data_IF_028344875698
#
_entry.id   IF_028344875698
#
_cell.length_a   1.000
_cell.length_b   1.000
_cell.length_c   1.000
_cell.angle_alpha   90.00
_cell.angle_beta   90.00
_cell.angle_gamma   90.00
#
_symmetry.space_group_name_H-M   'P 1'
#
loop_
_entity.id
_entity.type
_entity.pdbx_description
1 polymer ?
#
# COMPACT_ATOMS: atom_id res chain seq x y z
N UNK A 1 35.34 3.24 -13.13
CA UNK A 1 34.69 2.59 -15.13
C UNK A 1 33.93 1.08 -14.33
N UNK A 2 34.78 0.66 -13.88
CA UNK A 2 34.63 -0.79 -12.95
C UNK A 2 33.35 -0.45 -12.06
N UNK A 3 34.15 -0.22 -10.89
CA UNK A 3 33.18 0.87 -9.96
C UNK A 3 32.07 1.54 -10.12
N UNK A 4 32.24 2.49 -11.28
CA UNK A 4 30.71 3.35 -11.47
C UNK A 4 29.72 2.08 -11.96
N UNK A 5 29.96 1.35 -12.94
CA UNK A 5 29.47 0.04 -13.13
C UNK A 5 28.80 -0.59 -12.14
N UNK A 6 29.56 -1.10 -11.33
CA UNK A 6 28.91 -1.85 -10.39
C UNK A 6 28.15 -1.40 -9.23
N UNK A 7 27.99 -0.01 -9.00
CA UNK A 7 27.34 0.89 -8.07
C UNK A 7 25.78 0.91 -9.10
N UNK A 8 25.93 1.16 -10.46
CA UNK A 8 24.61 1.29 -11.40
C UNK A 8 24.02 -0.14 -11.22
N UNK A 9 24.96 -1.35 -11.04
CA UNK A 9 24.32 -2.55 -11.46
C UNK A 9 23.48 -2.77 -9.16
N UNK A 10 24.29 -2.11 -8.61
CA UNK A 10 24.02 -2.31 -7.11
C UNK A 10 22.79 -1.80 -6.89
N UNK A 11 22.30 -0.39 -7.79
CA UNK A 11 21.37 0.66 -7.61
C UNK A 11 20.25 0.02 -8.44
N UNK A 12 20.54 -1.29 -9.40
CA UNK A 12 18.89 -1.64 -9.84
C UNK A 12 18.80 -3.04 -9.24
N UNK A 13 19.53 -3.58 -8.77
CA UNK A 13 19.13 -4.78 -7.49
C UNK A 13 18.36 -4.35 -6.42
N UNK A 14 18.67 -3.42 -5.94
CA UNK A 14 18.17 -2.45 -4.95
C UNK A 14 16.81 -2.30 -4.98
N UNK A 15 16.82 -1.23 -6.08
CA UNK A 15 14.90 -1.17 -6.82
C UNK A 15 14.30 -2.25 -7.51
N UNK A 16 14.94 -3.31 -7.98
CA UNK A 16 14.32 -4.56 -8.15
C UNK A 16 13.75 -5.21 -6.38
N UNK A 17 14.54 -5.29 -5.61
CA UNK A 17 14.39 -5.63 -4.05
C UNK A 17 12.88 -4.57 -3.10
N UNK A 18 12.88 -3.23 -3.68
CA UNK A 18 12.24 -2.80 -3.39
C UNK A 18 10.87 -2.89 -4.42
N UNK A 19 10.64 -2.70 -5.61
CA UNK A 19 9.69 -3.59 -6.12
C UNK A 19 9.25 -4.67 -5.89
N UNK A 20 9.69 -5.57 -5.85
CA UNK A 20 9.29 -7.15 -5.07
C UNK A 20 8.11 -6.85 -3.95
N UNK A 21 9.06 -5.93 -2.91
CA UNK A 21 8.29 -5.74 -1.32
C UNK A 21 7.38 -4.82 -1.28
N UNK A 22 6.89 -3.51 -2.40
CA UNK A 22 5.77 -2.88 -2.71
C UNK A 22 4.97 -4.07 -3.31
N UNK A 23 5.18 -4.81 -4.18
CA UNK A 23 4.03 -5.87 -4.66
C UNK A 23 3.21 -7.03 -3.42
N UNK A 24 4.21 -7.18 -2.58
CA UNK A 24 3.87 -7.94 -1.59
C UNK A 24 2.57 -6.97 -0.45
N UNK A 25 3.11 -5.81 -0.52
CA UNK A 25 2.53 -4.86 0.48
C UNK A 25 0.97 -4.75 -0.39
N UNK A 26 1.08 -4.30 -1.72
CA UNK A 26 -0.10 -4.24 -2.57
C UNK A 26 -0.94 -5.75 -2.24
N UNK A 27 -0.53 -6.86 -2.62
CA UNK A 27 -1.28 -7.94 -2.46
C UNK A 27 -1.88 -8.27 -1.24
N UNK A 28 -1.23 -7.81 -0.15
CA UNK A 28 -1.38 -7.50 1.73
C UNK A 28 -2.77 -6.64 1.80
N UNK A 29 -2.61 -5.58 1.06
CA UNK A 29 -3.70 -4.90 0.53
C UNK A 29 -5.37 -5.28 0.26
N UNK A 30 -4.91 -6.11 -1.04
CA UNK A 30 -6.10 -6.62 -1.58
C UNK A 30 -6.45 -7.28 -0.58
N UNK A 31 -5.77 -8.68 -0.42
CA UNK A 31 -6.32 -9.57 0.65
C UNK A 31 -7.17 -9.21 1.94
N UNK A 32 -6.73 -8.01 2.69
CA UNK A 32 -7.30 -7.29 3.80
C UNK A 32 -8.63 -6.30 3.41
N UNK A 33 -8.94 -5.86 1.47
CA UNK A 33 -9.84 -5.91 1.18
C UNK A 33 -10.88 -6.85 0.97
N UNK A 34 -10.36 -8.43 0.66
CA UNK A 34 -11.15 -8.84 0.17
C UNK A 34 -12.05 -9.49 1.39
N UNK A 35 -11.12 -9.63 2.64
CA UNK A 35 -11.68 -10.28 3.75
C UNK A 35 -12.66 -9.09 4.28
N UNK A 36 -12.70 -8.06 4.57
CA UNK A 36 -13.41 -7.01 5.13
C UNK A 36 -14.56 -6.35 3.93
N UNK A 37 -14.47 -6.51 2.28
CA UNK A 37 -15.39 -6.04 1.75
C UNK A 37 -15.63 -4.90 1.66
N UNK A 38 -14.92 -3.80 2.36
CA UNK A 38 -15.32 -2.40 2.60
C UNK A 38 -14.47 -1.39 1.34
N UNK A 39 -14.85 -0.82 0.95
CA UNK A 39 -14.71 0.06 -0.01
C UNK A 39 -13.65 1.35 0.73
N UNK A 40 -13.50 1.22 1.58
CA UNK A 40 -12.68 1.98 2.34
C UNK A 40 -11.36 1.22 2.22
N UNK A 41 -11.21 0.02 2.58
CA UNK A 41 -10.05 -1.07 2.18
C UNK A 41 -9.65 -0.78 0.91
N UNK A 42 -10.78 -1.10 -0.08
CA UNK A 42 -10.83 -1.14 -1.74
C UNK A 42 -9.94 0.26 -2.32
N UNK A 43 -10.31 1.20 -1.69
CA UNK A 43 -8.96 2.44 -2.23
C UNK A 43 -7.49 2.41 -1.52
N UNK A 44 -7.92 1.97 -0.70
CA UNK A 44 -6.01 1.55 0.17
C UNK A 44 -5.68 0.32 -0.78
N UNK A 45 -6.35 -0.35 -1.28
CA UNK A 45 -5.80 -1.26 -1.73
C UNK A 45 -5.44 -0.99 -3.26
N UNK A 46 -5.88 0.01 -3.71
CA UNK A 46 -5.81 0.67 -5.36
C UNK A 46 -4.61 1.50 -4.86
N UNK A 47 -4.71 2.29 -4.00
CA UNK A 47 -3.46 3.17 -3.59
C UNK A 47 -2.10 2.55 -3.85
N UNK A 48 -1.87 1.46 -3.17
CA UNK A 48 -0.90 0.39 -3.05
C UNK A 48 -0.71 -0.69 -3.92
N UNK A 49 -1.40 -0.82 -4.93
CA UNK A 49 -1.01 -1.31 -6.61
C UNK A 49 -0.74 -0.51 -7.21
N UNK A 50 -1.15 1.13 -7.05
CA UNK A 50 -0.61 2.30 -7.84
C UNK A 50 1.05 2.75 -7.39
N UNK A 51 1.25 2.23 -6.39
CA UNK A 51 2.24 2.80 -5.55
C UNK A 51 3.42 1.65 -6.34
N UNK A 52 2.65 0.13 -5.97
CA UNK A 52 4.01 -1.06 -6.63
C UNK A 52 3.86 -0.79 -8.22
N UNK A 53 3.02 -0.42 -8.56
CA UNK A 53 3.14 -0.14 -10.20
C UNK A 53 4.36 0.75 -10.49
N UNK A 54 4.55 2.22 -9.34
CA UNK A 54 5.15 2.69 -9.52
C UNK A 54 6.80 2.38 -9.04
N UNK A 55 6.94 1.53 -8.45
CA UNK A 55 7.76 1.14 -7.92
C UNK A 55 8.29 0.38 -9.03
N UNK A 56 7.87 -0.98 -9.62
CA UNK A 56 7.96 -1.48 -10.78
C UNK A 56 8.97 -1.33 -12.40
N UNK A 57 8.19 0.19 -12.32
CA UNK A 57 8.46 1.12 -13.34
C UNK A 57 10.08 1.59 -13.14
N UNK A 58 9.98 2.25 -11.62
CA UNK A 58 11.40 3.01 -11.35
C UNK A 58 12.34 1.96 -11.10
N UNK A 59 12.67 0.67 -11.11
CA UNK A 59 13.44 -0.68 -11.02
C UNK A 59 13.57 -0.86 -12.22
N UNK A 60 12.73 -0.94 -13.44
CA UNK A 60 12.49 -0.92 -14.98
C UNK A 60 13.91 -0.01 -15.59
N UNK A 61 13.49 1.46 -15.56
CA UNK A 61 14.59 2.13 -15.69
C UNK A 61 15.84 2.11 -15.23
N UNK A 62 15.83 1.74 -13.25
CA UNK A 62 17.04 1.45 -12.84
C UNK A 62 18.24 0.28 -13.81
N UNK A 63 17.10 -0.59 -13.80
CA UNK A 63 18.00 -1.82 -14.63
C UNK A 63 18.48 -1.44 -16.12
N UNK A 64 17.51 -0.40 -16.93
CA UNK A 64 17.69 -0.12 -18.52
C UNK A 64 19.15 0.76 -18.25
N UNK A 65 19.74 1.84 -17.15
CA UNK A 65 20.33 2.84 -16.74
C UNK A 65 21.59 2.04 -16.50
N UNK A 66 21.44 0.89 -15.70
CA UNK A 66 22.92 -0.14 -15.59
C UNK A 66 23.18 -0.81 -16.82
N UNK A 67 22.28 -1.06 -17.58
CA UNK A 67 22.11 -1.89 -18.71
C UNK A 67 23.60 -0.96 -19.76
N UNK A 68 23.05 0.27 -19.99
CA UNK A 68 23.70 1.44 -20.62
C UNK A 68 25.10 1.59 -19.78
N UNK A 69 25.34 1.92 -18.71
CA UNK A 69 26.59 2.09 -18.03
C UNK A 69 27.42 0.70 -18.47
N UNK A 70 27.02 -0.38 -18.41
CA UNK A 70 28.07 -1.45 -19.27
C UNK A 70 28.47 -1.13 -19.96
N UNK A 71 27.77 -0.47 -21.13
CA UNK A 71 27.71 -0.39 -22.79
C UNK A 71 28.79 0.38 -23.02
N UNK A 72 28.88 1.15 -22.17
CA UNK A 72 29.81 2.98 -22.72
C UNK A 72 31.43 2.88 -22.18
N UNK A 73 32.32 3.04 -23.07
CA UNK A 73 33.46 3.40 -22.87
C UNK A 73 33.76 4.59 -22.52
N UNK A 74 33.03 5.39 -22.34
CA UNK A 74 33.01 6.93 -21.97
C UNK A 74 33.18 7.08 -20.13
N UNK A 75 33.99 7.93 -19.95
CA UNK A 75 34.05 8.09 -18.50
C UNK A 75 32.52 8.90 -17.85
N UNK A 76 32.28 10.05 -18.58
CA UNK A 76 31.75 10.86 -18.56
C UNK A 76 29.94 10.39 -18.87
N UNK A 77 29.78 9.43 -19.26
CA UNK A 77 28.30 9.03 -20.08
C UNK A 77 28.36 7.52 -18.94
N UNK A 78 29.15 6.84 -18.28
CA UNK A 78 29.08 5.73 -17.65
C UNK A 78 28.61 6.65 -16.06
N UNK A 79 29.00 7.48 -15.82
CA UNK A 79 29.42 8.53 -14.08
C UNK A 79 27.31 8.94 -14.50
N UNK A 80 26.96 9.50 -15.83
CA UNK A 80 25.57 9.79 -15.99
C UNK A 80 24.37 8.94 -15.72
N UNK A 81 24.73 7.39 -16.15
CA UNK A 81 24.03 6.56 -16.23
C UNK A 81 24.05 5.84 -15.02
N UNK A 82 24.80 5.92 -14.02
CA UNK A 82 25.24 5.67 -12.77
C UNK A 82 24.23 5.97 -11.63
N UNK A 83 24.00 7.20 -12.04
CA UNK A 83 23.64 8.88 -11.51
C UNK A 83 21.75 8.60 -11.71
N UNK A 84 21.85 7.93 -13.48
CA UNK A 84 20.07 7.94 -13.32
C UNK A 84 19.63 6.48 -12.74
N UNK A 85 20.69 5.51 -12.96
CA UNK A 85 19.88 4.30 -12.20
C UNK A 85 19.91 4.37 -10.58
N UNK A 86 20.68 5.66 -9.57
CA UNK A 86 20.63 5.90 -8.08
C UNK A 86 19.41 6.55 -7.98
N UNK A 87 18.98 7.51 -8.68
CA UNK A 87 17.69 8.32 -8.42
C UNK A 87 16.45 7.53 -9.14
N UNK A 88 16.59 6.52 -10.04
CA UNK A 88 15.18 5.55 -9.90
C UNK A 88 15.53 4.28 -8.73
N UNK A 89 16.34 4.42 -8.36
CA UNK A 89 16.33 3.27 -7.00
C UNK A 89 15.61 4.02 -5.90
N UNK A 90 15.47 5.28 -5.82
CA UNK A 90 15.46 5.97 -5.08
C UNK A 90 14.07 6.36 -5.39
N UNK A 91 13.41 6.20 -6.26
CA UNK A 91 12.51 6.47 -6.79
C UNK A 91 11.21 5.45 -6.50
N UNK A 92 11.86 4.09 -6.63
CA UNK A 92 11.52 2.81 -6.14
C UNK A 92 11.46 2.46 -4.93
N UNK A 93 12.08 2.79 -3.88
CA UNK A 93 12.42 3.11 -2.83
C UNK A 93 11.09 4.01 -1.70
N UNK A 94 11.10 5.32 -2.58
CA UNK A 94 9.74 5.77 -2.01
C UNK A 94 8.61 5.71 -2.35
N UNK A 95 8.06 4.86 -3.47
CA UNK A 95 6.60 3.90 -3.97
C UNK A 95 6.38 2.86 -3.23
N UNK A 96 7.62 2.17 -2.70
CA UNK A 96 7.56 1.21 -2.44
C UNK A 96 7.05 1.76 -0.69
N UNK A 97 7.66 2.80 0.21
CA UNK A 97 6.90 3.63 1.40
C UNK A 97 5.75 3.36 1.19
N UNK A 98 5.16 4.23 0.15
CA UNK A 98 3.87 4.62 -0.19
C UNK A 98 2.92 3.42 -0.47
N UNK A 99 3.12 1.99 -0.74
CA UNK A 99 2.43 0.96 -1.06
C UNK A 99 2.55 0.05 0.49
N UNK A 100 3.62 0.41 0.94
CA UNK A 100 3.74 -0.03 2.74
C UNK A 100 2.60 0.74 3.59
N UNK A 101 2.49 2.05 3.40
CA UNK A 101 1.58 2.57 4.06
C UNK A 101 0.32 2.34 3.95
N UNK A 102 0.57 2.64 2.99
CA UNK A 102 -1.47 1.67 1.85
C UNK A 102 -1.30 0.68 2.39
N UNK A 103 -1.01 -0.63 2.58
CA UNK A 103 -1.03 -1.80 3.18
C UNK A 103 -1.37 -1.77 4.47
N UNK A 104 -0.86 -0.53 5.22
CA UNK A 104 -0.57 -0.19 6.50
C UNK A 104 -2.40 -0.08 6.56
N UNK A 105 -3.05 0.77 6.33
CA UNK A 105 -4.07 1.94 6.51
C UNK A 105 -4.90 0.55 5.95
N UNK A 106 -5.18 -0.30 5.46
CA UNK A 106 -5.99 -1.40 4.71
C UNK A 106 -5.97 -2.56 5.76
N UNK A 107 -4.86 -2.91 6.40
CA UNK A 107 -4.68 -3.72 7.67
C UNK A 107 -5.25 -2.98 9.05
N UNK A 108 -4.98 -1.83 8.77
CA UNK A 108 -6.02 -1.28 10.28
C UNK A 108 -7.15 -0.80 10.27
N UNK A 109 -7.63 -0.93 9.44
CA UNK A 109 -9.22 -0.80 8.95
C UNK A 109 -9.74 -1.74 9.08
N UNK A 110 -9.41 -3.57 8.32
CA UNK A 110 -9.44 -4.31 8.65
C UNK A 110 -9.50 -4.90 10.31
N UNK A 111 -9.05 -4.99 11.02
CA UNK A 111 -8.25 -5.03 12.47
C UNK A 111 -9.38 -4.03 13.25
N UNK A 112 -10.12 -2.71 13.11
CA UNK A 112 -10.99 -2.07 13.91
C UNK A 112 -12.38 -2.44 12.90
N UNK A 113 -12.70 -3.85 12.59
CA UNK A 113 -13.41 -4.46 12.29
C UNK A 113 -13.79 -5.76 12.70
N UNK A 114 -12.66 -5.95 13.38
CA UNK A 114 -13.06 -7.12 14.51
C UNK A 114 -13.17 -7.05 15.83
N UNK A 115 -14.16 -7.87 16.24
CA UNK A 115 -14.37 -8.00 17.61
C UNK A 115 -12.78 -7.60 18.38
N UNK A 116 -11.86 -7.91 18.68
CA UNK A 116 -10.61 -8.40 18.98
C UNK A 116 -10.24 -7.17 18.56
N UNK A 117 -10.12 -6.74 17.91
CA UNK A 117 -9.15 -5.40 17.51
C UNK A 117 -10.23 -3.78 17.55
N UNK A 118 -11.49 -4.18 18.23
CA UNK A 118 -11.84 -3.04 17.96
C UNK A 118 -12.23 -1.71 18.48
N UNK A 119 -12.01 -0.57 17.39
CA UNK A 119 -11.74 0.50 18.01
C UNK A 119 -12.97 1.64 17.41
N UNK A 120 -14.36 1.80 18.51
CA UNK A 120 -15.22 2.59 18.43
C UNK A 120 -14.91 3.69 17.94
N UNK A 121 -13.99 4.55 17.59
CA UNK A 121 -13.38 5.82 17.46
C UNK A 121 -13.43 5.82 15.74
N UNK A 122 -12.38 4.44 15.08
CA UNK A 122 -11.77 4.47 13.84
C UNK A 122 -13.10 3.90 12.97
N UNK A 123 -14.00 3.08 13.67
CA UNK A 123 -15.02 2.59 13.16
C UNK A 123 -16.45 3.48 12.68
N UNK A 124 -16.45 4.74 13.76
CA UNK A 124 -17.23 5.76 13.85
C UNK A 124 -16.16 6.96 12.63
N UNK A 125 -15.46 7.02 12.49
CA UNK A 125 -14.60 7.74 11.34
C UNK A 125 -15.12 7.09 9.66
N UNK A 126 -14.81 5.35 9.57
CA UNK A 126 -15.17 5.29 8.44
C UNK A 126 -16.09 4.73 8.04
N UNK A 127 -16.86 5.05 9.08
CA UNK A 127 -18.88 4.73 8.60
C UNK A 127 -18.92 6.68 8.56
N UNK A 128 -18.26 7.41 9.00
CA UNK A 128 -18.74 9.29 8.13
C UNK A 128 -17.95 8.90 7.25
N UNK A 129 -17.21 8.37 6.61
CA UNK A 129 -16.27 8.36 4.92
C UNK A 129 -16.76 8.12 4.33
N UNK A 130 -17.84 6.78 4.75
CA UNK A 130 -18.74 5.97 3.84
C UNK A 130 -19.61 6.58 2.75
N UNK A 131 -19.40 6.07 1.14
CA UNK A 131 -20.28 6.97 0.61
C UNK A 131 -21.97 6.12 1.05
N UNK A 132 -22.55 6.44 1.89
CA UNK A 132 -23.94 5.73 2.03
C UNK A 132 -24.71 6.79 2.83
N UNK A 133 -26.37 6.88 2.91
CA UNK A 133 -26.59 8.20 3.16
C UNK A 133 -26.69 8.15 4.50
N UNK A 134 -26.44 9.14 5.36
CA UNK A 134 -26.48 10.10 6.49
C UNK A 134 -27.60 9.20 7.42
N UNK A 135 -28.95 8.67 7.26
CA UNK A 135 -29.53 8.04 7.99
C UNK A 135 -29.23 6.64 7.99
N UNK A 136 -28.40 5.74 7.39
CA UNK A 136 -27.72 4.89 7.41
C UNK A 136 -26.15 5.05 8.53
N UNK A 137 -25.68 6.19 8.35
CA UNK A 137 -24.52 6.47 9.28
C UNK A 137 -24.80 6.44 10.34
N UNK A 138 -25.94 7.06 10.86
CA UNK A 138 -26.93 7.54 12.02
C UNK A 138 -27.06 6.29 12.42
N UNK A 139 -27.71 5.26 11.76
CA UNK A 139 -27.88 4.14 12.67
C UNK A 139 -26.66 2.83 12.74
N UNK A 140 -26.24 2.68 11.92
CA UNK A 140 -24.89 1.85 12.00
C UNK A 140 -23.82 2.07 13.54
N UNK A 141 -23.89 3.65 13.72
CA UNK A 141 -22.99 4.33 14.80
C UNK A 141 -23.54 3.84 15.77
N UNK A 142 -25.27 4.02 16.00
CA UNK A 142 -26.03 3.72 17.20
C UNK A 142 -26.02 2.24 17.57
N UNK A 143 -25.87 1.33 16.64
CA UNK A 143 -25.93 -0.22 16.36
C UNK A 143 -24.53 -0.60 16.82
N UNK A 144 -23.29 0.23 16.11
CA UNK A 144 -22.22 -0.24 17.13
C UNK A 144 -21.77 -0.21 18.44
N UNK A 145 -22.32 1.28 19.09
CA UNK A 145 -22.50 2.09 20.14
C UNK A 145 -22.97 1.21 21.75
N UNK A 146 -24.39 0.74 21.32
CA UNK A 146 -25.19 -0.23 21.66
C UNK A 146 -24.72 -1.63 21.63
N UNK A 147 -23.82 -2.13 20.79
CA UNK A 147 -23.36 -3.42 20.70
C UNK A 147 -22.06 -3.14 21.23
N UNK A 148 -21.27 -2.54 21.73
CA UNK A 148 -19.81 -2.45 22.18
C UNK A 148 -19.50 -2.65 23.93
N UNK A 149 -20.69 -2.96 24.52
CA UNK A 149 -20.80 -3.54 25.68
C UNK A 149 -20.83 -5.19 25.75
N UNK A 150 -21.31 -5.85 24.55
CA UNK A 150 -21.46 -7.14 24.68
C UNK A 150 -20.46 -7.95 23.30
N UNK A 151 -19.66 -8.54 23.49
CA UNK A 151 -18.92 -9.55 22.12
C UNK A 151 -19.31 -9.85 21.24
N UNK A 152 -20.08 -10.59 21.48
CA UNK A 152 -21.63 -11.22 20.27
C UNK A 152 -22.05 -10.71 20.01
N UNK A 153 -22.84 -8.99 20.67
CA UNK A 153 -23.68 -8.54 19.52
C UNK A 153 -22.36 -7.95 18.73
N UNK A 154 -21.71 -7.31 19.29
CA UNK A 154 -20.81 -6.41 18.81
C UNK A 154 -20.16 -6.96 17.62
N UNK A 155 -20.06 -8.35 17.36
CA UNK A 155 -20.07 -9.19 16.66
C UNK A 155 -20.71 -9.34 15.00
N UNK A 156 -21.92 -9.35 15.40
CA UNK A 156 -23.36 -9.13 14.65
C UNK A 156 -23.89 -7.68 14.25
N UNK A 157 -22.97 -6.88 14.74
CA UNK A 157 -22.83 -5.21 14.92
C UNK A 157 -21.98 -4.96 13.57
N UNK A 158 -20.92 -5.54 13.72
CA UNK A 158 -19.37 -5.03 12.91
C UNK A 158 -19.78 -5.98 11.61
N UNK A 159 -20.81 -7.00 11.45
CA UNK A 159 -20.62 -7.61 10.22
C UNK A 159 -22.17 -7.14 9.35
N UNK A 160 -23.02 -6.51 10.23
CA UNK A 160 -23.85 -5.39 9.61
C UNK A 160 -23.59 -3.89 9.28
N UNK A 161 -22.19 -3.87 9.70
CA UNK A 161 -21.45 -2.50 9.17
C UNK A 161 -20.64 -2.91 7.51
N UNK A 162 -20.05 -4.06 7.89
CA UNK A 162 -19.81 -4.23 6.39
C UNK A 162 -20.32 -4.77 5.40
N UNK A 163 -21.20 -5.20 6.09
CA UNK A 163 -22.50 -5.51 4.78
C UNK A 163 -23.33 -3.83 4.24
N UNK A 164 -22.78 -3.27 5.33
CA UNK A 164 -24.08 -1.98 4.59
C UNK A 164 -22.65 -0.72 3.58
N UNK A 165 -21.40 -1.19 3.91
CA UNK A 165 -20.34 -0.37 3.29
C UNK A 165 -19.69 -1.48 2.49
N UNK A 166 -20.11 -2.21 1.63
CA UNK A 166 -20.05 -3.03 0.64
C UNK A 166 -20.17 -2.23 -0.52
#
# INVERSE_FOLDING_TARGET
>A
MEETTEAANEAADAAADAAAVAADAAAEAVQASEQTGVTATDAAAEEAEAAAEAALDAAGRAADAAANANSQDAPAAVEDSADAAASAAAEAASATGEAADAASVAAGIEAALTPEGFDAGKVEELIESASISDAQKATLKRLVESASSNPDLLRAALDQVKSVMK
#
